data_IF_636258723853
#
_entry.id   IF_636258723853
#
_cell.length_a   1.000
_cell.length_b   1.000
_cell.length_c   1.000
_cell.angle_alpha   90.00
_cell.angle_beta   90.00
_cell.angle_gamma   90.00
#
_symmetry.space_group_name_H-M   'P 1'
#
loop_
_entity.id
_entity.type
_entity.pdbx_description
1 polymer ?
#
# COMPACT_ATOMS: atom_id res chain seq x y z
N UNK A 1 -17.55 24.05 -15.05
CA UNK A 1 -16.45 22.88 -14.64
C UNK A 1 -15.91 22.44 -13.34
N UNK A 2 -16.15 21.51 -12.77
CA UNK A 2 -15.51 21.31 -11.13
C UNK A 2 -14.11 21.10 -11.46
N UNK A 3 -13.30 21.31 -10.26
CA UNK A 3 -11.77 20.67 -10.28
C UNK A 3 -12.03 20.05 -8.77
N UNK A 4 -11.44 18.85 -9.22
CA UNK A 4 -12.00 17.87 -8.06
C UNK A 4 -10.20 17.65 -7.62
N UNK A 5 -10.30 18.13 -5.87
CA UNK A 5 -9.16 17.77 -5.35
C UNK A 5 -9.01 16.70 -4.13
N UNK A 6 -8.39 15.61 -4.39
CA UNK A 6 -8.44 14.55 -3.57
C UNK A 6 -7.01 14.29 -2.89
N UNK A 7 -7.24 13.05 -1.89
CA UNK A 7 -5.83 12.37 -1.37
C UNK A 7 -6.01 11.13 -2.31
N UNK A 8 -5.33 10.65 -3.26
CA UNK A 8 -5.13 9.44 -3.68
C UNK A 8 -3.58 9.26 -2.99
N UNK A 9 -3.59 7.67 -2.56
CA UNK A 9 -2.61 6.94 -1.93
C UNK A 9 -2.39 5.74 -2.70
N UNK A 10 -1.47 5.52 -3.37
CA UNK A 10 -0.84 4.32 -4.46
C UNK A 10 0.26 3.24 -3.48
N UNK A 11 -0.61 1.94 -3.64
CA UNK A 11 0.72 1.56 -2.44
C UNK A 11 1.02 -0.18 -3.27
N UNK A 12 2.31 -0.46 -3.17
CA UNK A 12 2.80 -1.26 -4.27
C UNK A 12 3.54 -2.22 -2.95
N UNK A 13 3.40 -3.45 -3.18
CA UNK A 13 3.69 -4.31 -2.01
C UNK A 13 5.09 -4.77 -1.76
N UNK A 14 6.29 -4.92 -0.93
CA UNK A 14 7.20 -4.79 -0.63
C UNK A 14 7.82 -6.54 -0.18
N UNK A 15 6.96 -6.64 -0.62
CA UNK A 15 7.37 -8.57 -0.44
C UNK A 15 8.45 -8.94 -1.15
N UNK A 16 8.89 -9.94 -0.58
CA UNK A 16 10.34 -10.65 -1.43
C UNK A 16 9.64 -10.90 -2.68
N UNK A 17 8.91 -11.50 -3.23
CA UNK A 17 8.23 -12.12 -4.24
C UNK A 17 7.61 -11.11 -5.62
N UNK A 18 7.79 -10.15 -4.71
CA UNK A 18 6.91 -9.02 -5.48
C UNK A 18 8.35 -7.80 -5.63
N UNK A 19 9.50 -7.78 -5.01
CA UNK A 19 10.28 -6.87 -5.06
C UNK A 19 11.50 -7.53 -5.92
N UNK A 20 12.05 -8.79 -5.90
CA UNK A 20 12.66 -9.73 -6.50
C UNK A 20 12.80 -10.13 -8.22
N UNK A 21 11.61 -9.13 -8.28
CA UNK A 21 11.42 -9.38 -10.03
C UNK A 21 10.29 -10.64 -10.31
N UNK A 22 10.11 -11.46 -9.45
CA UNK A 22 9.12 -12.82 -9.69
C UNK A 22 8.15 -12.41 -10.29
N UNK A 23 7.65 -11.66 -9.95
CA UNK A 23 6.34 -10.92 -10.53
C UNK A 23 6.46 -9.64 -11.56
N UNK A 24 5.79 -9.97 -12.46
CA UNK A 24 5.95 -8.96 -13.75
C UNK A 24 5.11 -7.45 -13.42
N UNK A 25 4.98 -7.58 -12.62
CA UNK A 25 4.34 -6.37 -11.33
C UNK A 25 4.13 -6.45 -10.16
N UNK A 26 4.28 -6.04 -9.16
CA UNK A 26 4.07 -5.62 -7.61
C UNK A 26 2.19 -5.12 -7.88
N UNK A 27 1.55 -6.31 -6.51
CA UNK A 27 0.44 -6.19 -6.35
C UNK A 27 0.07 -5.05 -5.60
N UNK A 28 -0.85 -4.23 -6.55
CA UNK A 28 -1.28 -2.54 -6.14
C UNK A 28 -2.48 -2.70 -5.47
N UNK A 29 -2.43 -1.63 -4.75
CA UNK A 29 -3.55 -1.20 -4.20
C UNK A 29 -3.52 0.61 -4.30
N UNK A 30 -5.02 0.91 -4.67
CA UNK A 30 -4.99 2.25 -4.80
C UNK A 30 -6.30 2.82 -4.23
N UNK A 31 -6.22 3.76 -3.27
CA UNK A 31 -7.13 4.66 -2.41
C UNK A 31 -7.02 5.79 -2.60
N UNK A 32 -8.88 6.35 -2.63
CA UNK A 32 -9.17 7.89 -3.22
C UNK A 32 -9.76 8.12 -1.51
N UNK A 33 -9.62 9.91 -1.30
CA UNK A 33 -10.36 9.95 -0.17
C UNK A 33 -9.94 11.40 0.18
N UNK A 34 -10.06 12.15 1.50
CA UNK A 34 -9.79 13.27 1.66
C UNK A 34 -8.62 13.51 2.29
N UNK A 35 -7.56 12.29 2.86
CA UNK A 35 -6.63 12.22 3.73
C UNK A 35 -6.10 11.20 4.10
N UNK A 36 -4.76 10.60 4.32
CA UNK A 36 -4.01 10.03 4.89
C UNK A 36 -4.77 9.00 5.22
N UNK A 37 -5.08 9.47 6.35
CA UNK A 37 -5.82 8.80 7.48
C UNK A 37 -6.79 7.57 7.36
N UNK A 38 -7.63 8.28 6.57
CA UNK A 38 -8.99 7.50 5.75
C UNK A 38 -8.54 6.26 4.94
N UNK A 39 -7.51 6.51 3.95
CA UNK A 39 -6.83 5.54 2.36
C UNK A 39 -6.57 4.66 3.47
N UNK A 40 -5.71 5.15 4.42
CA UNK A 40 -4.69 4.03 5.48
C UNK A 40 -5.66 3.46 6.15
N UNK A 41 -6.87 3.74 6.71
CA UNK A 41 -7.62 3.31 6.90
C UNK A 41 -8.11 1.86 6.72
N UNK A 42 -9.15 2.46 5.35
CA UNK A 42 -9.79 1.70 3.94
C UNK A 42 -8.84 0.27 3.63
N UNK A 43 -7.61 1.05 3.20
CA UNK A 43 -6.26 -0.32 3.04
C UNK A 43 -6.55 -1.34 4.17
N UNK A 44 -6.01 -0.87 5.24
CA UNK A 44 -5.78 -1.84 6.22
C UNK A 44 -7.20 -2.91 6.58
N UNK A 45 -8.26 -2.04 6.30
CA UNK A 45 -9.48 -3.28 6.22
C UNK A 45 -9.20 -3.89 4.99
N UNK A 46 -9.01 -4.19 4.20
CA UNK A 46 -9.18 -4.31 3.13
C UNK A 46 -7.82 -5.67 2.99
N UNK A 47 -6.64 -5.72 4.21
CA UNK A 47 -5.90 -6.71 4.48
C UNK A 47 -4.32 -5.91 4.27
N UNK A 48 -4.51 -4.88 3.80
CA UNK A 48 -3.16 -4.09 3.35
C UNK A 48 -2.25 -3.53 4.89
N UNK A 49 -1.04 -4.11 4.72
CA UNK A 49 -0.13 -3.39 6.12
C UNK A 49 0.67 -2.85 5.74
N UNK A 50 0.79 -1.47 6.23
CA UNK A 50 1.42 -0.48 5.90
C UNK A 50 2.50 -0.23 7.35
N UNK A 51 3.77 -0.12 6.86
CA UNK A 51 4.84 0.41 7.88
C UNK A 51 4.68 1.55 8.83
N UNK A 52 5.08 1.76 9.90
CA UNK A 52 4.86 2.88 10.73
C UNK A 52 5.50 3.91 10.32
N UNK A 53 6.70 3.85 9.95
CA UNK A 53 7.39 4.70 9.18
C UNK A 53 6.42 5.25 7.82
N UNK A 54 5.65 4.77 7.32
CA UNK A 54 4.89 4.96 5.83
C UNK A 54 5.47 4.72 4.74
N UNK A 55 6.78 3.84 4.48
CA UNK A 55 8.11 3.90 3.60
C UNK A 55 7.38 2.15 2.91
N UNK A 56 6.91 1.72 3.25
CA UNK A 56 6.54 0.34 2.89
C UNK A 56 4.80 -0.02 3.32
N UNK A 57 4.90 -0.86 2.10
CA UNK A 57 3.02 -1.34 2.03
C UNK A 57 3.26 -3.57 1.72
N UNK A 58 2.70 -3.91 2.01
CA UNK A 58 2.39 -5.69 1.99
C UNK A 58 1.17 -5.66 1.18
N UNK A 59 1.05 -6.36 0.44
CA UNK A 59 -0.28 -6.61 -0.17
C UNK A 59 -1.36 -7.87 1.14
N UNK A 60 -2.54 -7.87 0.76
CA UNK A 60 -3.20 -8.94 1.63
C UNK A 60 -3.29 -10.60 1.20
N UNK A 61 -2.64 -11.13 2.60
CA UNK A 61 -2.10 -12.28 1.98
C UNK A 61 -0.21 -12.61 1.78
N UNK A 62 0.54 -11.59 1.85
CA UNK A 62 1.62 -11.39 1.23
C UNK A 62 2.55 -11.04 2.65
N UNK A 63 3.67 -12.06 2.28
CA UNK A 63 4.46 -12.43 3.49
C UNK A 63 5.27 -11.29 3.83
N UNK A 64 4.90 -10.43 4.71
CA UNK A 64 6.11 -9.25 5.73
C UNK A 64 7.50 -9.69 6.02
N UNK A 65 8.38 -8.73 5.44
CA UNK A 65 9.77 -8.82 5.63
C UNK A 65 10.00 -7.98 6.95
N UNK A 66 9.65 -8.43 8.37
CA UNK A 66 10.70 -8.05 9.09
C UNK A 66 12.34 -7.63 8.89
N UNK A 67 12.83 -6.44 8.91
CA UNK A 67 13.83 -6.40 8.29
C UNK A 67 13.97 -5.84 10.42
N UNK A 68 14.47 -6.69 11.07
CA UNK A 68 15.21 -6.46 12.15
C UNK A 68 16.52 -5.54 11.86
N UNK A 69 16.39 -4.07 13.04
CA UNK A 69 17.04 -3.02 12.79
C UNK A 69 18.34 -3.85 13.87
#
# INVERSE_FOLDING_TARGET
MAIAASYTMHLYCDCRQCTNGKYQSPDFGEYIGTSWAGCAKEARKDGWRISADKTRAFAPGHKVLRINK
#
